data_IF_157942673767
#
_entry.id   IF_157942673767
#
_cell.length_a   1.000
_cell.length_b   1.000
_cell.length_c   1.000
_cell.angle_alpha   90.00
_cell.angle_beta   90.00
_cell.angle_gamma   90.00
#
_symmetry.space_group_name_H-M   'P 1'
#
loop_
_entity.id
_entity.type
_entity.pdbx_description
1 polymer ?
#
# COMPACT_ATOMS: atom_id res chain seq x y z
N UNK A 1 -6.38 -11.79 -15.79
CA UNK A 1 -5.37 -11.64 -14.84
C UNK A 1 -5.24 -10.26 -14.08
N UNK A 2 -4.93 -9.30 -15.27
CA UNK A 2 -4.88 -8.03 -14.52
C UNK A 2 -6.15 -7.05 -13.46
N UNK A 3 -7.40 -7.96 -13.65
CA UNK A 3 -8.58 -7.29 -12.75
C UNK A 3 -8.70 -7.16 -11.42
N UNK A 4 -7.62 -8.20 -10.57
CA UNK A 4 -7.70 -8.13 -9.59
C UNK A 4 -6.73 -7.12 -8.71
N UNK A 5 -5.78 -6.63 -9.76
CA UNK A 5 -4.69 -5.54 -9.04
C UNK A 5 -5.04 -4.50 -9.40
N UNK A 6 -6.12 -4.59 -10.53
CA UNK A 6 -6.66 -3.04 -10.89
C UNK A 6 -7.82 -2.35 -9.55
N UNK A 7 -7.97 -3.58 -9.11
CA UNK A 7 -9.16 -3.07 -7.74
C UNK A 7 -8.13 -3.07 -6.46
N UNK A 8 -6.83 -2.80 -6.91
CA UNK A 8 -6.12 -2.47 -5.65
C UNK A 8 -5.68 -1.09 -5.53
N UNK A 9 -5.61 -0.29 -4.32
CA UNK A 9 -4.75 1.36 -4.65
C UNK A 9 -3.98 0.95 -5.27
N UNK A 10 -3.32 2.16 -6.15
CA UNK A 10 -1.96 1.96 -6.91
C UNK A 10 -0.97 2.23 -6.64
N UNK A 11 -1.18 3.63 -5.30
CA UNK A 11 0.02 3.53 -4.54
C UNK A 11 0.69 2.22 -3.50
N UNK A 12 -0.70 1.95 -3.05
CA UNK A 12 -0.05 0.32 -2.43
C UNK A 12 0.69 -0.43 -3.07
N UNK A 13 0.08 -0.95 -4.04
CA UNK A 13 0.26 -1.84 -4.87
C UNK A 13 2.25 -1.38 -5.60
N UNK A 14 2.48 -0.11 -5.76
CA UNK A 14 3.64 0.27 -6.28
C UNK A 14 4.36 0.04 -4.87
N UNK A 15 4.30 0.54 -3.64
CA UNK A 15 5.22 0.13 -2.47
C UNK A 15 5.22 -1.56 -1.91
N UNK A 16 3.99 -2.37 -2.08
CA UNK A 16 4.11 -3.48 -2.13
C UNK A 16 5.74 -3.96 -2.86
N UNK A 17 5.19 -3.70 -4.41
CA UNK A 17 5.71 -4.16 -5.37
C UNK A 17 7.85 -3.71 -4.97
N UNK A 18 8.23 -2.63 -4.56
CA UNK A 18 9.11 -1.71 -4.01
C UNK A 18 9.51 -2.98 -2.33
N UNK A 19 9.15 -2.86 -1.58
CA UNK A 19 9.59 -3.80 -1.06
C UNK A 19 9.78 -5.13 -0.80
N UNK A 20 9.30 -5.54 -1.58
CA UNK A 20 9.03 -7.20 -2.06
C UNK A 20 10.55 -7.25 -2.96
N UNK A 21 10.82 -6.49 -3.68
CA UNK A 21 12.24 -6.25 -4.47
C UNK A 21 13.43 -6.04 -3.62
N UNK A 22 12.93 -5.92 -2.55
CA UNK A 22 14.39 -5.58 -0.82
C UNK A 22 14.70 -6.78 -0.02
N UNK A 23 13.46 -7.95 -0.48
CA UNK A 23 13.94 -8.95 0.84
C UNK A 23 14.75 -9.63 0.60
N UNK A 24 15.30 -9.73 -0.64
CA UNK A 24 16.57 -10.88 -0.80
C UNK A 24 18.28 -10.22 -0.13
N UNK A 25 18.15 -8.77 0.79
CA UNK A 25 19.16 -8.27 0.68
C UNK A 25 18.91 -8.16 2.29
N UNK A 26 19.17 -8.49 3.36
CA UNK A 26 19.11 -8.20 4.90
C UNK A 26 20.38 -7.88 5.10
N UNK A 27 21.25 -6.84 5.00
CA UNK A 27 22.11 -6.17 6.03
C UNK A 27 21.98 -5.70 6.93
N UNK A 28 20.21 -5.10 7.01
CA UNK A 28 19.75 -4.36 8.00
C UNK A 28 18.04 -4.83 7.81
N UNK A 29 18.11 -5.07 8.83
CA UNK A 29 16.64 -5.61 9.38
C UNK A 29 15.49 -4.05 10.00
N UNK A 30 16.43 -2.97 11.01
CA UNK A 30 16.01 -2.00 10.95
C UNK A 30 15.31 -0.55 9.79
N UNK A 31 16.65 -1.11 9.05
CA UNK A 31 16.50 -0.14 7.79
C UNK A 31 14.87 -0.77 6.71
N UNK A 32 14.67 -2.04 7.07
CA UNK A 32 13.52 -2.79 6.21
C UNK A 32 12.41 -1.96 7.07
N UNK A 33 12.38 -2.51 8.48
CA UNK A 33 10.85 -1.93 9.56
C UNK A 33 10.89 -0.56 8.99
N UNK A 34 11.92 0.34 9.27
CA UNK A 34 11.88 2.28 9.41
C UNK A 34 11.18 2.46 7.58
N UNK A 35 11.65 1.57 6.76
CA UNK A 35 10.81 1.93 5.33
C UNK A 35 9.82 1.99 5.47
N UNK A 36 9.11 0.84 6.15
CA UNK A 36 7.82 0.04 6.07
C UNK A 36 7.27 1.03 6.95
N UNK A 37 7.26 1.32 8.10
CA UNK A 37 6.77 1.99 8.74
C UNK A 37 6.41 3.55 7.75
N UNK A 38 7.14 4.18 7.41
CA UNK A 38 7.40 5.56 6.60
C UNK A 38 6.44 5.18 5.35
N UNK A 39 5.94 3.94 4.73
CA UNK A 39 5.27 4.17 3.05
C UNK A 39 3.75 3.53 3.96
N UNK A 40 3.91 3.03 5.22
CA UNK A 40 2.56 2.46 5.64
C UNK A 40 1.56 3.92 5.91
N UNK A 41 2.17 4.30 6.79
CA UNK A 41 1.91 6.01 7.33
C UNK A 41 1.55 7.09 6.05
N UNK A 42 2.39 6.89 4.59
CA UNK A 42 2.10 7.58 4.15
C UNK A 42 0.99 7.02 3.24
N UNK A 43 0.68 6.02 2.92
CA UNK A 43 -0.23 5.28 2.28
C UNK A 43 -1.74 5.39 3.13
N UNK A 44 -1.25 5.39 4.29
CA UNK A 44 -2.91 5.37 5.18
C UNK A 44 -3.53 6.63 4.99
N UNK A 45 -2.17 8.14 5.42
CA UNK A 45 -2.55 9.54 5.19
C UNK A 45 -3.25 10.09 3.45
N UNK A 46 -3.04 9.44 2.47
CA UNK A 46 -3.43 9.14 1.32
C UNK A 46 -4.84 8.97 0.61
N UNK A 47 -5.52 9.80 -0.27
CA UNK A 47 -7.11 9.99 -0.41
C UNK A 47 -7.32 8.16 -0.17
N UNK A 48 -6.21 7.38 -1.05
CA UNK A 48 -6.60 6.19 -1.06
C UNK A 48 -6.92 5.62 -0.07
N UNK A 49 -5.90 5.59 0.74
CA UNK A 49 -5.97 5.60 2.56
C UNK A 49 -6.78 5.77 3.15
N UNK A 50 -7.60 7.29 3.09
CA UNK A 50 -8.95 7.22 3.61
C UNK A 50 -9.90 6.50 3.09
N UNK A 51 -9.98 6.34 1.80
CA UNK A 51 -11.10 5.79 0.94
C UNK A 51 -11.21 4.21 1.31
N UNK A 52 -10.70 3.74 1.55
CA UNK A 52 -10.39 2.33 1.80
C UNK A 52 -10.74 2.16 3.03
N UNK A 53 -10.23 2.64 4.24
CA UNK A 53 -11.11 2.76 5.35
C UNK A 53 -12.28 2.72 5.31
N UNK A 54 -12.41 3.88 4.74
CA UNK A 54 -14.26 4.36 4.58
C UNK A 54 -15.08 3.37 3.97
N UNK A 55 -14.50 2.72 2.58
CA UNK A 55 -15.14 1.36 2.37
C UNK A 55 -14.87 0.46 3.20
N UNK A 56 -14.27 0.26 4.19
CA UNK A 56 -14.21 -1.11 4.66
C UNK A 56 -15.13 -1.02 6.11
N UNK A 57 -15.65 0.64 6.18
CA UNK A 57 -16.71 0.53 7.14
C UNK A 57 -18.04 0.76 6.74
N UNK A 58 -18.02 0.79 5.64
CA UNK A 58 -19.34 1.07 4.59
C UNK A 58 -19.57 0.00 3.74
N UNK A 59 -18.56 -1.03 4.30
CA UNK A 59 -19.16 -3.30 3.29
C UNK A 59 -19.29 -2.65 1.69
N UNK A 60 -18.37 -1.57 1.44
CA UNK A 60 -18.65 -1.38 -0.36
C UNK A 60 -17.24 -1.56 -0.86
N UNK A 61 -17.22 -1.76 -2.30
CA UNK A 61 -16.47 -2.02 -3.28
C UNK A 61 -15.61 -0.24 -2.92
N UNK A 62 -14.64 -0.16 -2.45
CA UNK A 62 -13.11 1.44 -2.73
C UNK A 62 -13.30 1.74 -3.90
N UNK A 63 -13.31 2.92 -4.40
CA UNK A 63 -12.89 4.01 -5.50
C UNK A 63 -11.68 4.59 -5.76
N UNK A 64 -10.65 4.13 -6.13
CA UNK A 64 -9.54 4.20 -6.10
C UNK A 64 -8.88 5.13 -7.26
N UNK A 65 -8.39 6.99 -6.82
CA UNK A 65 -7.76 7.78 -7.89
C UNK A 65 -6.27 8.17 -7.54
N UNK A 66 -4.90 6.94 -6.88
CA UNK A 66 -3.98 6.96 -6.95
C UNK A 66 -3.25 8.02 -6.33
N UNK A 67 -3.80 8.75 -5.36
CA UNK A 67 -3.39 10.14 -4.61
C UNK A 67 -3.70 9.60 -3.12
#
# INVERSE_FOLDING_TARGET
YCTKIAEVAPLAARQTKHLVTQIGLPADIEALVREELRYTGRGLASDDGKEAVRAIFEKRKPVFTGR
#
